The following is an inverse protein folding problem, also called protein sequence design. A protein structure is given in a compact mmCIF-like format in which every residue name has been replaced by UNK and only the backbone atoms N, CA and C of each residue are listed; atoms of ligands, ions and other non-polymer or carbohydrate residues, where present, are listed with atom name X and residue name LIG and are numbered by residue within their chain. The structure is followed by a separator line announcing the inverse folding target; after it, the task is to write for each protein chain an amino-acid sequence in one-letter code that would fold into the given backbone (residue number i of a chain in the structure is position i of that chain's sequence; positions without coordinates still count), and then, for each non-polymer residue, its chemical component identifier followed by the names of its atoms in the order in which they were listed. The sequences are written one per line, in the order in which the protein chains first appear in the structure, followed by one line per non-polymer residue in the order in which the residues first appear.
data_IF_114555517887
#
_entry.id   IF_114555517887
#
_cell.length_a   1.000
_cell.length_b   1.000
_cell.length_c   1.000
_cell.angle_alpha   90.00
_cell.angle_beta   90.00
_cell.angle_gamma   90.00
#
_symmetry.space_group_name_H-M   'P 1'
#
loop_
_entity.id
_entity.type
_entity.pdbx_description
1 polymer ?
#
# COMPACT_ATOMS: atom_id res chain seq x y z
N UNK A 1 26.24 -58.30 10.94
CA UNK A 1 25.93 -57.20 10.28
C UNK A 1 25.06 -56.64 9.36
N UNK A 2 24.33 -57.81 8.70
CA UNK A 2 23.09 -57.51 7.83
C UNK A 2 22.05 -56.50 8.75
N UNK A 3 21.85 -56.60 10.15
CA UNK A 3 20.69 -56.64 11.31
C UNK A 3 21.20 -55.20 11.21
N UNK A 4 22.59 -54.30 11.65
CA UNK A 4 22.86 -53.34 11.54
C UNK A 4 22.89 -52.32 10.17
N UNK A 5 22.93 -53.03 9.42
CA UNK A 5 22.79 -51.90 8.04
C UNK A 5 21.11 -51.27 7.85
N UNK A 6 20.23 -52.50 8.34
CA UNK A 6 19.13 -52.36 8.10
C UNK A 6 18.89 -51.04 9.19
N UNK A 7 18.82 -51.43 10.67
CA UNK A 7 18.56 -50.15 11.49
C UNK A 7 19.14 -48.76 10.85
N UNK A 8 20.56 -48.65 10.27
CA UNK A 8 21.05 -47.47 9.47
C UNK A 8 20.39 -46.94 8.50
N UNK A 9 19.96 -47.91 7.32
CA UNK A 9 18.77 -47.45 6.12
C UNK A 9 17.29 -47.44 7.32
N UNK A 10 17.41 -47.72 8.30
CA UNK A 10 15.71 -47.01 8.72
C UNK A 10 15.43 -46.09 9.74
N UNK A 11 17.03 -45.73 10.07
CA UNK A 11 17.36 -44.24 10.81
C UNK A 11 17.37 -43.04 9.53
N UNK A 12 18.07 -43.39 8.59
CA UNK A 12 18.09 -42.77 7.32
C UNK A 12 16.75 -42.54 6.91
N UNK A 13 15.36 -42.78 6.88
CA UNK A 13 14.35 -43.01 6.46
C UNK A 13 13.31 -41.91 7.27
N UNK A 14 14.19 -41.73 8.52
CA UNK A 14 12.88 -41.35 9.37
C UNK A 14 13.45 -39.52 9.47
N UNK A 15 14.68 -38.90 8.62
CA UNK A 15 14.89 -37.48 8.65
C UNK A 15 13.83 -37.00 7.23
N UNK A 16 12.60 -36.45 7.52
CA UNK A 16 11.83 -35.63 6.63
C UNK A 16 12.85 -34.69 6.80
N UNK A 17 13.72 -34.47 5.57
CA UNK A 17 13.92 -32.83 5.17
C UNK A 17 12.78 -32.90 4.67
N UNK A 18 12.04 -31.30 5.89
CA UNK A 18 11.73 -30.50 5.42
C UNK A 18 12.21 -29.41 4.55
N UNK A 19 11.87 -29.89 3.61
CA UNK A 19 12.32 -29.10 2.10
C UNK A 19 11.37 -27.62 2.04
N UNK A 20 12.56 -26.64 2.51
CA UNK A 20 11.94 -25.34 2.76
C UNK A 20 11.36 -24.65 1.94
N UNK A 21 10.29 -24.44 1.30
CA UNK A 21 9.38 -24.20 0.21
C UNK A 21 9.60 -22.56 -0.26
N UNK A 22 10.39 -21.88 -1.10
CA UNK A 22 10.29 -20.72 -0.86
C UNK A 22 8.59 -19.95 -1.37
N UNK A 23 8.80 -18.55 -0.60
CA UNK A 23 7.31 -17.82 -0.41
C UNK A 23 6.45 -18.36 0.79
N UNK A 24 7.08 -19.25 1.34
CA UNK A 24 6.04 -19.95 2.61
C UNK A 24 6.84 -20.14 3.42
N UNK A 25 8.45 -20.60 3.70
CA UNK A 25 9.13 -20.68 4.75
C UNK A 25 10.38 -19.54 4.49
N UNK A 26 10.84 -18.81 5.58
CA UNK A 26 12.11 -18.07 5.87
C UNK A 26 13.33 -19.07 5.15
N UNK A 27 13.95 -19.22 4.10
CA UNK A 27 15.07 -19.42 3.42
C UNK A 27 16.17 -18.38 3.33
N UNK A 28 16.05 -17.60 3.63
CA UNK A 28 17.15 -16.38 3.94
C UNK A 28 17.37 -15.87 5.11
N UNK A 29 18.64 -15.91 5.76
CA UNK A 29 19.37 -15.37 6.41
C UNK A 29 18.99 -14.05 6.92
N UNK A 30 19.46 -13.50 6.08
CA UNK A 30 19.65 -11.75 5.67
C UNK A 30 18.73 -11.05 4.62
N UNK A 31 18.97 -9.60 5.04
CA UNK A 31 17.90 -8.80 3.70
C UNK A 31 18.57 -7.54 3.95
N UNK A 32 18.69 -7.13 2.49
CA UNK A 32 18.95 -5.49 1.86
C UNK A 32 18.13 -4.89 2.08
N UNK A 33 18.68 -3.77 2.71
CA UNK A 33 17.33 -2.65 2.59
C UNK A 33 17.98 -1.74 1.99
N UNK A 34 16.93 -1.05 1.07
CA UNK A 34 17.40 0.33 0.51
C UNK A 34 16.42 1.49 0.71
N UNK A 35 16.79 2.56 1.85
CA UNK A 35 15.90 3.67 1.94
C UNK A 35 15.43 4.61 1.36
N UNK A 36 14.35 5.02 1.58
CA UNK A 36 14.05 6.21 1.03
C UNK A 36 13.82 6.35 -0.67
N UNK A 37 13.90 5.45 -0.98
CA UNK A 37 13.51 4.98 -2.76
C UNK A 37 12.55 5.93 -3.10
N UNK A 38 12.88 6.96 -3.96
CA UNK A 38 11.45 7.90 -4.47
C UNK A 38 10.55 7.06 -5.77
N UNK A 39 9.54 6.77 -5.13
CA UNK A 39 8.70 6.04 -6.20
C UNK A 39 7.65 7.07 -7.03
N UNK A 40 7.87 8.10 -6.50
CA UNK A 40 6.91 9.13 -7.33
C UNK A 40 6.58 10.84 -6.53
N UNK A 41 5.98 11.35 -7.13
CA UNK A 41 5.34 12.73 -6.13
C UNK A 41 3.97 13.08 -6.43
N UNK A 42 3.64 13.34 -5.97
CA UNK A 42 2.33 13.78 -5.75
C UNK A 42 1.79 15.09 -5.03
N UNK A 43 0.53 15.76 -4.63
CA UNK A 43 0.06 16.98 -4.07
C UNK A 43 -0.32 16.67 -3.08
N UNK A 44 0.34 16.95 -1.74
CA UNK A 44 -0.99 16.96 -0.19
C UNK A 44 -1.75 18.01 -0.41
N UNK A 45 -2.61 17.77 0.68
CA UNK A 45 -3.30 18.87 1.40
C UNK A 45 -2.89 18.93 2.89
N UNK A 46 -2.03 17.73 3.27
CA UNK A 46 -1.67 18.23 4.62
C UNK A 46 -1.04 19.53 5.36
N UNK A 47 -0.77 20.57 4.41
CA UNK A 47 -0.14 21.89 4.99
C UNK A 47 -1.27 22.81 5.38
N UNK A 48 -2.50 21.96 4.73
CA UNK A 48 -3.92 22.92 4.51
C UNK A 48 -4.11 23.21 6.15
N UNK A 49 -3.89 22.22 6.68
CA UNK A 49 -3.93 21.90 8.22
C UNK A 49 -3.81 23.11 9.04
N UNK A 50 -2.64 23.58 8.81
CA UNK A 50 -1.54 24.28 9.21
C UNK A 50 -1.59 25.95 8.59
N UNK A 51 -2.84 25.71 8.10
CA UNK A 51 -2.69 27.27 7.35
C UNK A 51 -1.81 27.70 6.14
N UNK A 52 -1.31 26.40 5.86
CA UNK A 52 -0.33 26.57 4.66
C UNK A 52 -1.30 26.05 2.88
N UNK A 53 -0.66 26.13 2.02
CA UNK A 53 -1.08 26.12 0.62
C UNK A 53 -0.91 24.39 0.50
N UNK A 54 -1.51 23.78 -0.63
CA UNK A 54 -1.22 22.31 -0.42
C UNK A 54 0.21 22.27 -1.64
N UNK A 55 1.07 21.50 -1.84
CA UNK A 55 2.00 21.16 -2.03
C UNK A 55 2.73 19.93 -2.56
N UNK A 56 3.59 20.19 -3.38
CA UNK A 56 4.31 18.45 -3.95
C UNK A 56 5.23 17.99 -2.53
N UNK A 57 4.59 16.64 -2.73
CA UNK A 57 4.69 15.84 -2.15
C UNK A 57 5.88 14.28 -2.68
N UNK A 58 7.47 14.31 -2.07
CA UNK A 58 7.74 13.09 -2.50
C UNK A 58 7.25 12.13 -2.05
N UNK A 59 6.66 10.77 -2.84
CA UNK A 59 6.65 9.84 -2.25
C UNK A 59 7.77 8.78 -2.33
N UNK A 60 7.80 7.74 -1.13
CA UNK A 60 9.14 7.32 -0.80
C UNK A 60 8.88 5.68 0.05
N UNK A 61 9.69 5.08 -0.40
CA UNK A 61 9.63 3.83 -0.01
C UNK A 61 10.94 3.38 1.03
N UNK A 62 10.54 2.27 1.35
CA UNK A 62 11.71 1.16 1.89
C UNK A 62 11.75 -0.10 1.38
N UNK A 63 12.74 -0.62 0.51
CA UNK A 63 12.75 -1.60 -0.05
C UNK A 63 13.72 -2.82 -0.10
N UNK A 64 12.79 -3.94 0.47
CA UNK A 64 13.22 -4.91 1.42
C UNK A 64 13.83 -5.91 0.38
N UNK A 65 14.94 -6.74 0.03
CA UNK A 65 15.12 -7.91 -0.92
C UNK A 65 15.87 -9.39 0.23
N UNK A 66 16.16 -10.27 -0.31
CA UNK A 66 16.73 -11.04 0.61
C UNK A 66 18.47 -11.80 -0.21
N UNK A 67 19.14 -10.89 1.17
CA UNK A 67 20.55 -10.90 0.76
C UNK A 67 21.03 -12.31 0.04
N UNK A 68 21.57 -12.23 -1.15
CA UNK A 68 22.32 -13.66 -1.81
C UNK A 68 21.38 -14.30 -2.39
N UNK A 69 20.33 -13.85 -3.23
CA UNK A 69 19.13 -14.53 -4.09
C UNK A 69 19.49 -14.14 -5.13
N UNK A 70 19.66 -15.59 -5.50
CA UNK A 70 19.83 -15.48 -7.65
C UNK A 70 18.82 -15.38 -8.59
N UNK A 71 16.91 -15.43 -7.83
CA UNK A 71 16.11 -15.30 -8.17
C UNK A 71 15.82 -14.18 -8.82
N UNK A 72 15.29 -13.90 -9.99
CA UNK A 72 15.39 -12.46 -10.85
C UNK A 72 13.88 -11.90 -11.07
N UNK A 73 12.53 -13.32 -11.14
CA UNK A 73 11.15 -12.54 -11.32
C UNK A 73 10.67 -13.01 -9.92
N UNK A 74 10.98 -12.27 -9.05
CA UNK A 74 10.15 -12.64 -7.81
C UNK A 74 8.56 -11.61 -7.46
N UNK A 75 7.98 -12.14 -7.03
CA UNK A 75 6.86 -11.67 -6.28
C UNK A 75 6.88 -10.57 -5.12
N UNK A 76 6.27 -9.24 -5.44
CA UNK A 76 6.44 -8.46 -5.02
C UNK A 76 5.16 -8.11 -3.90
N UNK A 77 5.05 -7.53 -2.86
CA UNK A 77 4.43 -7.22 -1.83
C UNK A 77 4.63 -5.88 -2.06
N UNK A 78 3.63 -4.76 -1.60
CA UNK A 78 3.53 -3.48 -1.92
C UNK A 78 3.00 -3.29 -0.58
N UNK A 79 3.82 -3.30 1.04
CA UNK A 79 3.39 -3.08 1.89
C UNK A 79 2.76 -1.75 2.58
N UNK A 80 1.74 -1.35 3.23
CA UNK A 80 1.12 -0.13 3.74
C UNK A 80 0.63 -0.37 5.20
N UNK A 81 1.42 0.86 5.79
CA UNK A 81 1.31 1.08 7.03
C UNK A 81 0.23 1.89 7.72
N UNK A 82 -0.20 1.34 8.59
CA UNK A 82 -1.45 2.44 9.19
C UNK A 82 -1.25 3.51 9.80
N UNK A 83 -2.08 4.66 10.09
CA UNK A 83 -1.96 5.56 10.55
C UNK A 83 -2.38 6.79 10.59
N UNK A 84 -4.22 6.38 10.06
CA UNK A 84 -5.27 7.37 10.22
C UNK A 84 -5.25 7.94 9.42
N UNK A 85 -4.10 7.98 8.05
CA UNK A 85 -3.81 9.16 7.28
C UNK A 85 -3.72 10.35 7.79
N UNK A 86 -2.67 10.59 9.15
CA UNK A 86 -2.59 11.62 9.80
C UNK A 86 -1.37 11.18 10.46
N UNK A 87 0.07 12.20 10.13
CA UNK A 87 1.11 12.08 11.26
C UNK A 87 1.43 11.41 11.90
N UNK A 88 2.28 10.27 12.56
CA UNK A 88 2.64 9.57 14.03
C UNK A 88 2.27 11.03 14.97
N UNK A 89 1.67 10.42 15.77
CA UNK A 89 1.17 10.85 17.06
C UNK A 89 0.01 12.14 16.78
N UNK A 90 0.12 12.81 16.27
CA UNK A 90 -1.46 13.11 15.33
C UNK A 90 -2.36 12.60 15.10
N UNK A 91 -1.68 11.76 14.88
CA UNK A 91 -3.30 10.37 14.65
C UNK A 91 -3.65 9.61 15.95
N UNK A 92 -3.06 10.09 16.63
CA UNK A 92 -3.80 9.41 18.40
C UNK A 92 -2.86 8.38 18.48
N UNK A 93 -1.76 7.94 18.07
CA UNK A 93 -1.21 6.19 17.99
C UNK A 93 0.71 6.59 17.96
N UNK A 94 1.03 5.52 18.33
CA UNK A 94 2.72 5.71 18.50
C UNK A 94 3.45 4.98 17.08
N UNK A 95 2.23 4.57 16.19
CA UNK A 95 2.63 4.09 14.84
C UNK A 95 1.72 5.23 13.62
N UNK A 96 2.75 4.91 12.62
CA UNK A 96 2.17 5.75 11.64
C UNK A 96 3.26 6.26 10.31
N UNK A 97 3.57 5.11 10.12
CA UNK A 97 5.17 5.20 9.46
C UNK A 97 5.83 3.93 8.41
N UNK A 98 6.26 4.27 7.61
CA UNK A 98 6.92 2.95 6.86
C UNK A 98 7.87 2.29 7.71
N UNK A 99 8.25 2.82 8.57
CA UNK A 99 9.62 2.29 9.61
C UNK A 99 9.26 1.77 10.99
N UNK A 100 7.88 1.55 11.04
CA UNK A 100 7.41 1.38 12.63
C UNK A 100 7.73 -0.16 12.43
N UNK A 101 7.79 -0.64 13.89
CA UNK A 101 8.09 -2.02 14.21
C UNK A 101 7.79 -2.93 13.64
N UNK A 102 6.18 -3.41 13.13
CA UNK A 102 5.36 -3.85 12.74
C UNK A 102 5.61 -4.05 11.41
N UNK A 103 5.62 -2.36 10.14
CA UNK A 103 6.11 -2.66 9.60
C UNK A 103 7.73 -3.24 9.47
N UNK A 104 8.75 -2.74 9.87
CA UNK A 104 9.90 -3.43 9.33
C UNK A 104 10.04 -5.54 9.72
N UNK A 105 9.31 -5.50 10.80
CA UNK A 105 9.10 -7.26 11.19
C UNK A 105 8.46 -7.92 9.75
N UNK A 106 7.23 -7.55 9.34
CA UNK A 106 7.05 -8.01 8.21
C UNK A 106 7.71 -7.75 6.77
N UNK A 107 7.82 -7.19 6.47
CA UNK A 107 8.45 -6.73 5.03
C UNK A 107 10.34 -7.39 5.24
N UNK A 108 11.01 -7.90 6.92
CA UNK A 108 11.63 -8.56 6.85
C UNK A 108 11.81 -9.88 6.51
N UNK A 109 10.27 -10.61 7.17
CA UNK A 109 9.92 -11.76 7.04
C UNK A 109 9.85 -12.24 5.83
N UNK A 110 8.75 -11.38 5.02
CA UNK A 110 8.38 -11.91 4.32
C UNK A 110 9.50 -11.52 2.91
N UNK A 111 10.48 -11.01 3.11
CA UNK A 111 11.90 -10.80 2.18
C UNK A 111 12.74 -11.74 2.38
N UNK A 112 12.47 -12.72 3.84
CA UNK A 112 13.24 -13.69 3.96
C UNK A 112 13.05 -15.03 3.62
N UNK A 113 11.37 -15.19 3.05
CA UNK A 113 10.62 -16.19 2.38
C UNK A 113 10.94 -15.78 0.93
N UNK A 114 11.80 -14.96 0.40
CA UNK A 114 12.43 -14.99 -1.16
C UNK A 114 11.46 -13.82 -1.76
N UNK A 115 10.72 -13.30 -1.36
CA UNK A 115 9.62 -12.09 -2.10
C UNK A 115 10.80 -9.97 -2.01
N UNK A 116 10.20 -9.58 -3.19
CA UNK A 116 10.54 -8.21 -2.32
C UNK A 116 9.39 -7.39 -1.99
N UNK A 117 9.92 -6.45 -0.69
CA UNK A 117 8.57 -6.18 -0.13
C UNK A 117 8.81 -4.71 -0.30
N UNK A 118 8.11 -3.78 -0.86
CA UNK A 118 8.38 -2.22 -0.75
C UNK A 118 7.34 -1.84 0.90
N UNK A 119 7.66 -1.10 1.54
CA UNK A 119 7.23 -0.52 2.60
C UNK A 119 7.02 0.57 2.49
N UNK A 120 5.31 1.82 1.81
CA UNK A 120 5.69 2.76 1.44
C UNK A 120 5.31 3.68 2.02
N UNK A 121 5.84 4.98 1.71
CA UNK A 121 4.73 5.95 2.54
C UNK A 121 3.96 6.91 1.87
N UNK A 122 2.72 7.09 2.09
CA UNK A 122 1.93 8.04 1.19
C UNK A 122 1.26 9.02 1.63
N UNK A 123 0.91 9.96 1.06
CA UNK A 123 -0.17 11.29 1.50
C UNK A 123 -1.17 10.90 2.75
N UNK A 124 -0.74 11.87 3.54
CA UNK A 124 -1.44 12.02 4.55
C UNK A 124 -2.78 13.45 4.76
N UNK A 125 -3.53 13.81 5.60
CA UNK A 125 -3.79 14.90 5.53
C UNK A 125 -5.52 14.62 5.70
N UNK A 126 -6.33 15.27 6.95
CA UNK A 126 -7.42 15.17 7.12
C UNK A 126 -7.79 16.20 8.80
N UNK A 127 -8.30 16.70 8.73
CA UNK A 127 -9.19 17.52 9.83
C UNK A 127 -10.02 16.63 11.01
N UNK A 128 -9.29 15.97 11.97
CA UNK A 128 -9.91 15.41 12.99
C UNK A 128 -11.25 16.60 13.52
N UNK A 129 -10.51 17.74 13.24
CA UNK A 129 -11.56 18.71 14.27
C UNK A 129 -12.60 19.49 13.98
N UNK A 130 -13.00 19.04 12.36
CA UNK A 130 -13.81 19.74 11.47
C UNK A 130 -15.04 19.80 12.43
N UNK A 131 -16.07 20.96 12.00
CA UNK A 131 -17.29 21.73 13.19
C UNK A 131 -18.16 20.31 12.84
N UNK A 132 -18.42 19.38 11.84
CA UNK A 132 -19.30 18.92 11.66
C UNK A 132 -18.88 17.21 10.93
N UNK A 133 -19.97 16.28 11.49
CA UNK A 133 -19.58 14.87 10.99
C UNK A 133 -19.49 14.52 9.61
N UNK A 134 -20.14 15.17 8.86
CA UNK A 134 -20.21 15.44 7.24
C UNK A 134 -18.94 15.54 6.87
N UNK A 135 -18.13 16.98 7.65
CA UNK A 135 -17.09 17.77 6.73
C UNK A 135 -15.69 16.41 6.95
N UNK A 136 -15.68 15.84 8.47
CA UNK A 136 -15.01 15.13 9.41
C UNK A 136 -15.00 13.40 8.01
N UNK A 137 -16.02 13.11 8.03
CA UNK A 137 -16.03 11.69 7.01
C UNK A 137 -15.51 11.82 5.52
N UNK A 138 -16.26 13.39 4.91
CA UNK A 138 -15.35 13.13 3.80
C UNK A 138 -14.24 13.64 3.60
N UNK A 139 -13.34 14.65 4.30
CA UNK A 139 -12.37 14.43 4.18
C UNK A 139 -11.47 13.47 4.77
N UNK A 140 -11.60 12.44 5.47
CA UNK A 140 -11.22 11.09 5.65
C UNK A 140 -11.59 10.07 4.64
N UNK A 141 -12.72 10.15 3.33
CA UNK A 141 -12.65 9.63 2.52
C UNK A 141 -11.32 9.97 1.04
N UNK A 142 -11.51 11.27 0.97
CA UNK A 142 -10.37 11.97 0.54
C UNK A 142 -9.06 11.62 1.08
N UNK A 143 -9.01 11.50 1.76
CA UNK A 143 -7.33 11.08 2.62
C UNK A 143 -7.40 9.66 2.01
N UNK A 144 -8.63 8.86 2.15
CA UNK A 144 -8.15 7.08 1.59
C UNK A 144 -7.97 7.16 0.29
N UNK A 145 -8.76 7.81 -0.56
CA UNK A 145 -8.57 8.15 -1.61
C UNK A 145 -7.25 8.39 -2.44
N UNK A 146 -6.11 9.21 -1.67
CA UNK A 146 -5.14 9.55 -2.11
C UNK A 146 -4.40 8.72 -1.49
N UNK A 147 -4.39 7.72 -0.50
CA UNK A 147 -3.60 6.54 -0.29
C UNK A 147 -3.99 5.45 -1.53
N UNK A 148 -5.14 5.21 -1.65
CA UNK A 148 -5.28 4.63 -3.05
C UNK A 148 -4.19 4.75 -4.44
N UNK A 149 -4.40 6.18 -4.76
CA UNK A 149 -3.98 7.19 -5.96
C UNK A 149 -2.29 6.69 -5.95
N UNK A 150 -1.72 6.77 -4.37
CA UNK A 150 -0.49 6.74 -4.18
C UNK A 150 0.20 5.32 -3.98
N UNK A 151 -0.60 4.56 -3.37
CA UNK A 151 -0.17 2.87 -3.62
C UNK A 151 -0.31 2.18 -5.31
N UNK A 152 -0.93 2.40 -6.16
CA UNK A 152 -1.07 2.43 -7.52
C UNK A 152 -0.11 3.33 -8.25
N UNK A 153 0.47 4.41 -7.47
CA UNK A 153 1.99 4.81 -7.81
C UNK A 153 2.87 4.29 -7.74
N UNK A 154 3.10 3.68 -6.82
CA UNK A 154 4.01 2.61 -6.17
C UNK A 154 4.08 1.58 -7.51
N UNK A 155 2.46 0.78 -8.01
CA UNK A 155 2.75 0.06 -8.46
C UNK A 155 3.60 -0.03 -10.09
N UNK A 156 2.97 1.29 -10.33
CA UNK A 156 3.30 1.91 -11.59
C UNK A 156 5.32 2.43 -11.61
N UNK A 157 5.50 2.65 -10.72
CA UNK A 157 6.91 2.97 -10.79
C UNK A 157 7.57 1.74 -10.98
N UNK A 158 7.49 0.27 -10.02
CA UNK A 158 8.17 -0.91 -9.74
C UNK A 158 8.29 -1.92 -11.60
N UNK A 159 6.95 -1.36 -11.86
CA UNK A 159 6.40 -1.77 -13.36
C UNK A 159 7.16 -1.18 -14.42
N UNK A 160 7.30 -0.11 -14.31
CA UNK A 160 8.41 1.09 -14.80
C UNK A 160 9.61 0.47 -15.30
N UNK A 161 9.79 0.75 -13.75
CA UNK A 161 11.47 0.22 -13.81
C UNK A 161 12.10 -1.19 -13.71
N UNK A 162 10.92 -2.25 -14.34
CA UNK A 162 11.03 -3.55 -14.68
C UNK A 162 11.03 -3.12 -16.23
N UNK A 163 10.52 -2.61 -16.96
CA UNK A 163 10.46 -2.49 -18.38
C UNK A 163 11.45 -1.07 -18.95
N UNK A 164 11.76 -0.48 -18.04
CA UNK A 164 12.51 0.84 -18.64
C UNK A 164 13.91 1.01 -17.97
N UNK A 165 14.08 0.50 -16.87
CA UNK A 165 15.38 0.14 -16.40
C UNK A 165 16.16 -1.36 -16.38
N UNK A 166 15.61 -1.98 -16.61
CA UNK A 166 16.23 -3.34 -16.79
C UNK A 166 16.29 -4.12 -15.80
N UNK A 167 14.93 -3.73 -14.79
CA UNK A 167 14.60 -4.58 -13.47
C UNK A 167 15.58 -4.32 -12.20
N UNK A 168 15.82 -3.28 -11.91
CA UNK A 168 16.84 -2.99 -11.05
C UNK A 168 16.72 -3.64 -9.24
N UNK A 169 15.17 -4.23 -9.44
CA UNK A 169 14.72 -4.84 -8.22
C UNK A 169 14.36 -6.56 -8.34
N UNK A 170 14.75 -7.44 -9.66
CA UNK A 170 14.15 -8.17 -10.04
C UNK A 170 12.83 -8.59 -9.56
N UNK A 171 12.09 -8.14 -9.77
CA UNK A 171 10.54 -8.68 -9.85
C UNK A 171 9.84 -9.03 -10.74
N UNK A 172 8.77 -9.62 -10.90
CA UNK A 172 7.58 -10.39 -11.77
C UNK A 172 6.65 -9.23 -11.78
N UNK A 173 6.30 -8.44 -12.85
CA UNK A 173 5.64 -7.17 -12.91
C UNK A 173 3.85 -7.74 -12.87
N UNK A 174 4.09 -9.23 -13.53
CA UNK A 174 2.45 -9.57 -12.81
C UNK A 174 2.18 -9.73 -11.75
N UNK A 175 3.25 -10.44 -10.92
CA UNK A 175 3.10 -10.73 -9.56
C UNK A 175 3.17 -9.76 -8.55
N UNK A 176 2.69 -8.65 -8.28
CA UNK A 176 2.63 -7.83 -7.74
C UNK A 176 1.00 -7.45 -6.53
N UNK A 177 1.42 -7.71 -5.26
CA UNK A 177 0.20 -7.85 -4.27
C UNK A 177 0.15 -6.50 -2.93
N UNK A 178 -0.67 -6.32 -2.78
CA UNK A 178 -0.10 -5.26 -1.67
C UNK A 178 -0.57 -6.25 -0.04
N UNK A 179 0.19 -5.70 0.70
CA UNK A 179 0.04 -6.30 2.38
C UNK A 179 -0.70 -4.67 3.00
N UNK A 180 -1.54 -4.54 3.42
CA UNK A 180 -2.02 -3.58 4.53
C UNK A 180 -1.98 -3.97 6.03
N UNK A 181 -1.88 -3.00 6.93
CA UNK A 181 -1.83 -3.07 8.54
C UNK A 181 -2.89 -1.64 8.43
N UNK A 182 -4.03 -2.04 9.58
CA UNK A 182 -4.58 -0.81 9.67
C UNK A 182 -5.40 -0.27 8.53
N UNK A 183 -4.92 0.98 8.64
CA UNK A 183 -5.38 1.85 7.62
C UNK A 183 -5.02 1.75 6.46
N UNK A 184 -3.59 1.47 6.42
CA UNK A 184 -3.07 0.28 4.81
C UNK A 184 -3.80 -0.97 4.39
N UNK A 185 -4.50 -1.36 5.19
CA UNK A 185 -5.84 -2.36 5.27
C UNK A 185 -6.97 -2.05 3.45
N UNK A 186 -7.72 -0.89 4.29
CA UNK A 186 -7.86 0.02 3.47
C UNK A 186 -8.00 0.38 2.51
N UNK A 187 -6.72 1.21 2.38
CA UNK A 187 -6.16 1.50 0.69
C UNK A 187 -5.57 0.20 -0.02
N UNK A 188 -4.97 -0.70 0.41
CA UNK A 188 -4.53 -2.40 0.31
C UNK A 188 -5.98 -2.97 -0.93
N UNK A 189 -7.43 -3.19 -0.01
CA UNK A 189 -8.30 -3.41 -0.33
C UNK A 189 -8.65 -2.76 -1.38
N UNK A 190 -9.15 -1.09 -1.32
CA UNK A 190 -9.49 -0.53 -2.07
C UNK A 190 -8.53 0.23 -3.73
N UNK A 191 -7.40 -0.38 -3.37
CA UNK A 191 -6.30 -0.19 -4.64
C UNK A 191 -6.40 -1.63 -5.35
N UNK A 192 -6.84 -2.46 -4.63
CA UNK A 192 -6.94 -4.12 -5.65
C UNK A 192 -8.29 -3.86 -6.04
N UNK A 193 -9.58 -3.30 -5.53
CA UNK A 193 -11.10 -3.45 -6.46
C UNK A 193 -12.04 -2.53 -7.23
N UNK A 194 -11.38 -1.42 -7.12
CA UNK A 194 -11.47 -0.13 -7.56
C UNK A 194 -11.23 -0.14 -9.12
N UNK A 195 -12.12 -0.35 -10.21
CA UNK A 195 -11.41 -0.33 -11.30
C UNK A 195 -11.88 0.98 -12.10
N UNK A 196 -12.96 1.24 -11.89
CA UNK A 196 -13.82 2.89 -12.36
C UNK A 196 -13.69 3.63 -10.94
N UNK A 197 -13.61 4.92 -11.69
CA UNK A 197 -13.92 6.28 -10.31
C UNK A 197 -15.61 5.77 -9.87
N UNK A 198 -16.53 5.73 -10.68
CA UNK A 198 -18.13 5.36 -10.18
C UNK A 198 -17.91 4.11 -9.32
N UNK A 199 -16.98 3.49 -9.41
CA UNK A 199 -17.19 1.75 -8.52
C UNK A 199 -17.36 2.35 -6.80
N UNK A 200 -16.62 4.19 -7.01
CA UNK A 200 -16.30 4.53 -5.71
C UNK A 200 -18.10 4.80 -4.97
N UNK A 201 -19.01 5.32 -6.35
CA UNK A 201 -20.01 6.28 -5.41
C UNK A 201 -21.36 6.06 -6.04
N UNK A 202 -21.43 5.01 -7.28
CA UNK A 202 -22.03 4.31 -7.61
C UNK A 202 -22.16 2.59 -7.05
N UNK A 203 -23.33 2.22 -7.13
CA UNK A 203 -23.67 0.68 -6.97
C UNK A 203 -23.73 0.17 -8.55
N UNK A 204 -23.95 -1.38 -8.47
CA UNK A 204 -23.62 -2.24 -10.03
C UNK A 204 -25.17 -1.61 -10.63
N UNK A 205 -26.20 -0.73 -10.21
CA UNK A 205 -27.51 -0.44 -10.30
C UNK A 205 -27.21 0.93 -11.57
N UNK A 206 -26.37 1.61 -10.77
CA UNK A 206 -26.15 3.05 -11.06
C UNK A 206 -26.57 4.04 -10.48
N UNK A 207 -26.99 3.09 -9.26
CA UNK A 207 -27.34 4.49 -8.12
C UNK A 207 -26.47 4.64 -6.78
N UNK A 208 -26.44 5.70 -6.20
CA UNK A 208 -25.62 6.28 -5.64
C UNK A 208 -25.48 5.30 -4.35
N UNK A 209 -24.22 4.86 -4.13
CA UNK A 209 -23.75 4.29 -2.54
C UNK A 209 -24.14 5.61 -1.72
N UNK A 210 -24.90 5.49 -1.25
CA UNK A 210 -25.13 6.81 0.00
C UNK A 210 -24.11 6.97 1.35
N UNK A 211 -23.45 6.07 1.45
CA UNK A 211 -22.19 6.24 2.63
C UNK A 211 -21.27 7.38 1.61
N UNK A 212 -20.78 7.16 0.50
CA UNK A 212 -20.32 7.97 -0.33
C UNK A 212 -20.37 9.06 -0.37
N UNK A 213 -21.52 9.76 -0.28
CA UNK A 213 -22.25 10.82 -0.84
C UNK A 213 -22.89 11.88 0.72
N UNK A 214 -23.03 13.04 0.31
CA UNK A 214 -23.16 14.15 1.56
C UNK A 214 -24.73 14.32 0.98
N UNK A 215 -24.83 15.38 2.09
CA UNK A 215 -26.46 16.21 2.05
C UNK A 215 -28.08 14.93 2.09
N UNK A 216 -29.15 15.62 1.54
CA UNK A 216 -29.99 14.45 1.30
C UNK A 216 -30.09 14.01 -0.22
N UNK A 217 -30.79 12.52 -0.16
CA UNK A 217 -30.74 11.97 -1.55
C UNK A 217 -32.02 12.70 -2.17
N UNK A 218 -31.90 12.91 -3.44
CA UNK A 218 -32.71 13.37 -4.36
C UNK A 218 -32.71 15.19 -4.63
N UNK A 219 -32.34 15.75 -3.80
CA UNK A 219 -31.64 17.06 -3.63
C UNK A 219 -30.41 17.34 -4.04
N UNK A 220 -30.34 18.65 -4.31
CA UNK A 220 -29.76 19.44 -4.96
C UNK A 220 -27.81 19.71 -3.81
N UNK A 221 -27.98 19.25 -2.39
CA UNK A 221 -27.22 19.35 -2.04
C UNK A 221 -26.64 17.65 -1.71
N UNK A 222 -27.34 16.81 -2.67
CA UNK A 222 -26.99 15.75 -2.91
C UNK A 222 -25.60 15.12 -3.38
N UNK A 223 -24.55 15.39 -2.85
CA UNK A 223 -22.78 15.47 -3.62
C UNK A 223 -22.02 14.85 -2.96
N UNK A 224 -21.29 13.46 -3.85
CA UNK A 224 -20.39 12.52 -3.63
C UNK A 224 -19.49 13.17 -2.92
N UNK A 225 -18.52 11.94 -1.90
CA UNK A 225 -17.46 13.09 -1.36
C UNK A 225 -16.04 12.81 -1.73
N UNK A 226 -16.29 12.26 -2.83
CA UNK A 226 -14.87 11.76 -4.16
C UNK A 226 -15.83 12.71 -5.12
N UNK A 227 -14.96 13.57 -5.77
CA UNK A 227 -15.01 14.23 -7.18
C UNK A 227 -14.24 14.25 -7.96
N UNK A 228 -14.16 13.35 -8.87
CA UNK A 228 -13.05 12.97 -9.95
C UNK A 228 -12.39 14.29 -10.05
N UNK A 229 -13.44 15.18 -10.99
CA UNK A 229 -12.42 16.81 -11.73
C UNK A 229 -12.10 17.32 -10.48
N UNK A 230 -12.18 17.08 -9.01
CA UNK A 230 -11.72 17.38 -7.76
C UNK A 230 -10.50 16.80 -7.77
N UNK A 231 -10.63 15.53 -7.33
CA UNK A 231 -9.83 14.54 -6.72
C UNK A 231 -8.83 14.03 -7.40
N UNK A 232 -8.83 13.90 -9.21
CA UNK A 232 -8.25 13.03 -9.85
C UNK A 232 -8.64 11.63 -10.06
N UNK A 233 -8.11 10.81 -10.61
CA UNK A 233 -8.78 10.14 -11.01
C UNK A 233 -8.37 8.46 -10.42
N UNK A 234 -8.67 7.59 -9.95
CA UNK A 234 -8.60 6.49 -8.94
C UNK A 234 -6.80 6.03 -9.29
N UNK A 235 -6.34 6.05 -10.56
CA UNK A 235 -4.98 6.41 -10.94
C UNK A 235 -3.80 7.00 -10.84
N UNK A 236 -4.60 7.91 -10.57
CA UNK A 236 -3.48 9.29 -10.53
C UNK A 236 -2.73 9.62 -11.24
N UNK A 237 -3.30 9.50 -12.81
CA UNK A 237 -2.81 10.18 -14.13
C UNK A 237 -3.31 11.10 -15.05
N UNK A 238 -4.56 11.67 -13.73
CA UNK A 238 -5.27 12.95 -14.23
C UNK A 238 -5.28 13.85 -13.22
N UNK A 239 -5.07 15.02 -13.13
CA UNK A 239 -4.64 16.03 -12.35
C UNK A 239 -6.24 16.45 -12.23
N UNK A 240 -6.79 16.49 -10.65
CA UNK A 240 -7.86 17.36 -9.93
C UNK A 240 -7.80 19.11 -10.16
N UNK A 241 -8.55 19.51 -10.03
CA UNK A 241 -8.96 20.77 -10.30
C UNK A 241 -10.45 21.19 -8.93
N UNK A 242 -9.78 21.77 -7.75
CA UNK A 242 -10.78 22.41 -6.33
C UNK A 242 -10.60 24.11 -7.56
N UNK A 243 -12.26 24.21 -8.04
CA UNK A 243 -12.55 25.59 -8.03
C UNK A 243 -12.26 26.61 -7.08
N UNK A 244 -11.74 27.56 -7.43
CA UNK A 244 -11.82 28.90 -6.38
C UNK A 244 -13.24 29.31 -6.17
N UNK A 245 -13.19 29.02 -4.98
CA UNK A 245 -14.27 29.33 -3.76
C UNK A 245 -14.81 31.16 -4.04
#
# INVERSE_FOLDING_TARGET
MKKFLTLALGLLALGQLDAQVRYINEIFTDVDVTSNVLYGTNVTIAPLLQGGAPAAQPLVCDIYEPAGDTEVDRPLIIYIHTGNFLPQYLNGSAVGTKTDSVAVELCTRYAKMGYVVASIDYRAGWNPFAATQAERTSQLINAAYRGVQDARTAIRYFRMTEDTMGDPYGIDPALIGYLGEGTGGYVSYAASTISDYNDIIFDDAGLPIAKFWNGTPGAADYIPMVIEAVNGDPEAITDGYAPAG
#
